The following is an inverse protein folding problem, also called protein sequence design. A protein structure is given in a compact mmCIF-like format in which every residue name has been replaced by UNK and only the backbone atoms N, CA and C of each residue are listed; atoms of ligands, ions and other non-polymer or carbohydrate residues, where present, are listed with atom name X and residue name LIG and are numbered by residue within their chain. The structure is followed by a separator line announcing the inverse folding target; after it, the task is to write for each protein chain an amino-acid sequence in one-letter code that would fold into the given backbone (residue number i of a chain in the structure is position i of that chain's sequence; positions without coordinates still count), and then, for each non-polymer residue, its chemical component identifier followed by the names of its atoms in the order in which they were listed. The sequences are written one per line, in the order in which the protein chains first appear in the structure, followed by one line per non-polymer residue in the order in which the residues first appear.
data_IF_737172662369
#
_entry.id   IF_737172662369
#
_cell.length_a   1.000
_cell.length_b   1.000
_cell.length_c   1.000
_cell.angle_alpha   90.00
_cell.angle_beta   90.00
_cell.angle_gamma   90.00
#
_symmetry.space_group_name_H-M   'P 1'
#
loop_
_entity.id
_entity.type
_entity.pdbx_description
1 polymer ?
#
# COMPACT_ATOMS: atom_id res chain seq x y z
N UNK A 1 -3.75 11.13 -15.92
CA UNK A 1 -4.21 11.14 -14.39
C UNK A 1 -3.25 9.59 -13.92
N UNK A 2 -2.38 10.18 -12.45
CA UNK A 2 -2.30 9.25 -12.10
C UNK A 2 -2.87 8.85 -10.70
N UNK A 3 -2.49 7.55 -10.05
CA UNK A 3 -3.44 6.38 -8.90
C UNK A 3 -2.19 5.93 -8.61
N UNK A 4 -2.76 6.01 -7.03
CA UNK A 4 -2.08 5.24 -6.08
C UNK A 4 -2.83 4.74 -5.21
N UNK A 5 -2.54 3.50 -5.10
CA UNK A 5 -3.09 2.53 -3.48
C UNK A 5 -2.55 2.35 -2.73
N UNK A 6 -2.90 3.18 -1.69
CA UNK A 6 -1.74 2.74 -0.57
C UNK A 6 -2.52 1.65 0.27
N UNK A 7 -1.95 0.71 0.55
CA UNK A 7 -1.75 -0.46 1.68
C UNK A 7 -0.99 -1.00 2.51
N UNK A 8 -1.28 -0.72 3.87
CA UNK A 8 -0.69 -0.93 4.97
C UNK A 8 -0.52 -2.93 4.99
N UNK A 9 0.66 -3.32 5.32
CA UNK A 9 0.40 -5.12 5.23
C UNK A 9 -0.31 -5.60 6.15
N UNK A 10 -0.58 -6.61 6.02
CA UNK A 10 -2.01 -7.55 6.96
C UNK A 10 -1.04 -7.94 8.74
N UNK A 11 -2.21 -8.06 9.62
CA UNK A 11 -1.39 -8.27 10.82
C UNK A 11 -0.43 -9.15 10.95
N UNK A 12 0.69 -8.88 11.61
CA UNK A 12 2.06 -9.78 11.77
C UNK A 12 2.01 -10.50 13.54
N UNK A 13 2.61 -11.46 12.92
CA UNK A 13 2.50 -12.27 14.58
C UNK A 13 3.54 -11.92 15.30
N UNK A 14 3.24 -12.02 16.61
CA UNK A 14 4.70 -12.16 17.55
C UNK A 14 4.37 -13.03 18.54
N UNK A 15 4.14 -14.95 18.00
CA UNK A 15 4.57 -16.08 18.53
C UNK A 15 5.83 -16.22 18.63
N UNK A 16 6.70 -15.96 17.51
CA UNK A 16 7.92 -16.28 17.53
C UNK A 16 8.94 -15.15 17.78
N UNK A 17 9.16 -15.46 19.40
CA UNK A 17 10.29 -13.80 19.82
C UNK A 17 11.54 -14.01 18.97
N UNK A 18 11.93 -15.13 18.78
CA UNK A 18 13.29 -15.36 17.99
C UNK A 18 13.45 -14.68 17.03
N UNK A 19 12.70 -14.29 16.26
CA UNK A 19 12.36 -13.39 15.18
C UNK A 19 12.70 -11.95 15.27
N UNK A 20 13.40 -11.29 14.30
CA UNK A 20 13.66 -9.98 14.26
C UNK A 20 12.34 -9.36 13.31
N UNK A 21 11.78 -8.36 13.88
CA UNK A 21 10.68 -7.73 13.46
C UNK A 21 10.47 -7.46 11.33
N UNK A 22 12.16 -7.73 10.69
CA UNK A 22 11.76 -7.62 9.57
C UNK A 22 11.19 -8.95 9.28
N UNK A 23 11.57 -9.92 9.90
CA UNK A 23 11.08 -11.33 9.52
C UNK A 23 9.71 -11.91 10.29
N UNK A 24 9.08 -11.03 10.74
CA UNK A 24 7.99 -11.73 11.33
C UNK A 24 6.69 -12.13 10.30
N UNK A 25 6.09 -13.46 10.45
CA UNK A 25 5.28 -13.55 9.36
C UNK A 25 3.82 -12.93 9.29
N UNK A 26 2.71 -13.16 9.09
CA UNK A 26 1.72 -13.05 9.21
C UNK A 26 0.93 -13.72 10.17
N UNK A 27 0.01 -13.20 11.19
CA UNK A 27 -1.29 -13.86 12.21
C UNK A 27 -2.13 -14.20 11.55
N UNK A 28 -3.16 -15.16 12.13
CA UNK A 28 -4.12 -15.81 11.57
C UNK A 28 -5.01 -14.80 11.27
N UNK A 29 -4.83 -13.29 12.00
CA UNK A 29 -5.78 -12.16 11.64
C UNK A 29 -5.25 -11.82 10.43
N UNK A 30 -4.22 -12.03 10.52
CA UNK A 30 -3.05 -11.15 8.88
C UNK A 30 -4.25 -12.10 7.75
N UNK A 31 -3.71 -13.22 7.63
CA UNK A 31 -4.15 -14.13 6.73
C UNK A 31 -5.39 -14.40 6.45
N UNK A 32 -6.37 -13.74 7.47
CA UNK A 32 -7.91 -13.25 6.68
C UNK A 32 -8.27 -12.38 6.56
N UNK A 33 -7.62 -10.88 6.76
CA UNK A 33 -7.82 -9.70 5.99
C UNK A 33 -7.25 -9.62 5.01
N UNK A 34 -6.11 -10.35 4.39
CA UNK A 34 -5.58 -10.02 3.41
C UNK A 34 -6.04 -10.33 2.02
N UNK A 35 -6.63 -11.53 1.97
CA UNK A 35 -7.47 -12.04 1.22
C UNK A 35 -9.17 -10.99 1.02
N UNK A 36 -9.37 -11.12 2.04
CA UNK A 36 -10.26 -10.79 2.11
C UNK A 36 -10.64 -8.81 1.52
N UNK A 37 -9.38 -8.10 1.56
CA UNK A 37 -9.57 -7.05 1.18
C UNK A 37 -8.87 -7.25 -0.32
N UNK A 38 -8.20 -8.39 -0.63
CA UNK A 38 -7.62 -8.49 -1.36
C UNK A 38 -9.06 -8.50 -2.77
N UNK A 39 -10.34 -9.30 -1.79
CA UNK A 39 -11.01 -9.67 -3.36
C UNK A 39 -11.79 -8.44 -3.25
N UNK A 40 -11.89 -7.89 -2.24
CA UNK A 40 -12.89 -5.93 -1.88
C UNK A 40 -12.03 -5.50 -3.47
N UNK A 41 -10.82 -5.38 -3.50
CA UNK A 41 -10.01 -4.51 -4.60
C UNK A 41 -10.61 -5.17 -5.82
N UNK A 42 -10.42 -6.27 -6.26
CA UNK A 42 -10.46 -7.21 -7.34
C UNK A 42 -12.23 -7.35 -8.21
N UNK A 43 -12.76 -7.05 -7.35
CA UNK A 43 -14.50 -6.55 -7.74
C UNK A 43 -14.42 -4.99 -8.50
N UNK A 44 -13.37 -4.32 -8.26
CA UNK A 44 -13.31 -2.87 -8.79
C UNK A 44 -12.34 -2.35 -9.92
N UNK A 45 -11.21 -3.50 -9.88
CA UNK A 45 -10.27 -3.30 -10.85
C UNK A 45 -9.47 -4.54 -11.21
N UNK A 46 -9.12 -4.73 -12.42
CA UNK A 46 -8.21 -5.32 -12.63
C UNK A 46 -7.29 -5.81 -12.82
N UNK A 47 -6.08 -5.00 -12.92
CA UNK A 47 -5.00 -4.56 -13.43
C UNK A 47 -4.33 -3.04 -12.68
N UNK A 48 -3.36 -3.16 -11.92
CA UNK A 48 -2.34 -1.76 -11.31
C UNK A 48 -1.30 -2.27 -12.17
N UNK A 49 -0.28 -0.56 -12.79
CA UNK A 49 0.48 -0.98 -13.16
C UNK A 49 2.13 -1.77 -12.72
N UNK A 50 1.75 -0.97 -11.42
CA UNK A 50 2.95 -1.29 -11.14
C UNK A 50 2.81 -1.61 -9.21
N UNK A 51 3.52 -2.58 -8.56
CA UNK A 51 3.38 -2.97 -7.38
C UNK A 51 5.09 -2.66 -6.66
N UNK A 52 4.66 -1.28 -5.53
CA UNK A 52 6.53 -1.23 -5.08
C UNK A 52 6.03 -1.97 -3.50
N UNK A 53 6.72 -2.62 -3.41
CA UNK A 53 6.18 -3.22 -1.59
C UNK A 53 7.57 -3.48 -1.16
N UNK A 54 7.40 -3.05 0.13
CA UNK A 54 8.26 -3.28 0.85
C UNK A 54 8.68 -4.75 0.76
N UNK A 55 10.20 -5.65 1.53
CA UNK A 55 10.77 -6.73 1.01
C UNK A 55 10.53 -7.44 2.76
N UNK A 56 10.39 -6.96 3.67
CA UNK A 56 9.89 -7.54 4.92
C UNK A 56 8.98 -8.81 5.02
N UNK A 57 9.07 -9.80 5.51
CA UNK A 57 8.21 -10.98 5.29
C UNK A 57 6.29 -10.43 5.64
N UNK A 58 6.08 -9.62 6.43
CA UNK A 58 4.73 -9.63 5.99
C UNK A 58 4.05 -8.69 5.19
N UNK A 59 5.28 -8.25 4.70
CA UNK A 59 4.07 -7.21 3.26
C UNK A 59 4.31 -8.07 2.17
N UNK A 60 5.50 -8.98 1.77
CA UNK A 60 5.53 -9.89 0.84
C UNK A 60 4.56 -10.78 1.00
N UNK A 61 4.18 -11.63 2.39
CA UNK A 61 2.66 -12.60 2.39
C UNK A 61 1.50 -11.39 1.83
N UNK A 62 1.12 -10.14 2.16
CA UNK A 62 0.34 -9.47 2.03
C UNK A 62 0.04 -9.78 0.75
N UNK A 63 1.30 -9.35 -0.19
CA UNK A 63 1.50 -8.43 -1.60
C UNK A 63 0.79 -10.03 -1.85
N UNK A 64 0.88 -11.36 -1.93
CA UNK A 64 0.65 -12.59 -2.47
C UNK A 64 -0.78 -12.65 -2.65
N UNK A 65 -1.65 -12.21 -2.07
CA UNK A 65 -2.94 -12.07 -1.69
C UNK A 65 -3.70 -11.35 -3.26
N UNK A 66 -2.60 -10.22 -3.52
CA UNK A 66 -3.41 -8.85 -4.46
C UNK A 66 -3.10 -9.73 -5.36
N UNK A 67 -1.63 -10.23 -6.00
CA UNK A 67 -1.07 -10.71 -7.11
C UNK A 67 -1.87 -11.64 -7.95
N UNK A 68 -2.60 -12.67 -6.70
CA UNK A 68 -3.21 -13.71 -7.28
C UNK A 68 -4.75 -13.22 -7.94
N UNK A 69 -5.02 -12.05 -7.57
CA UNK A 69 -6.32 -11.73 -7.96
C UNK A 69 -6.21 -10.38 -9.19
N UNK A 70 -5.01 -9.67 -9.00
CA UNK A 70 -4.96 -8.41 -9.67
C UNK A 70 -3.54 -8.39 -10.51
N UNK A 71 -4.43 -8.16 -11.80
CA UNK A 71 -2.68 -8.14 -12.57
C UNK A 71 -2.03 -7.20 -12.30
N UNK A 72 -0.33 -7.28 -12.37
CA UNK A 72 0.57 -6.22 -11.67
C UNK A 72 1.45 -6.66 -13.36
N UNK A 73 1.59 -4.81 -14.30
CA UNK A 73 2.74 -5.36 -15.42
C UNK A 73 3.98 -5.26 -14.75
N UNK A 74 4.90 -4.74 -13.41
CA UNK A 74 5.96 -4.62 -13.22
C UNK A 74 5.52 -4.92 -11.58
N UNK A 75 6.51 -6.18 -10.62
CA UNK A 75 6.25 -5.76 -9.25
C UNK A 75 7.82 -5.61 -9.12
N UNK A 76 8.33 -4.62 -7.59
CA UNK A 76 9.35 -4.32 -7.20
C UNK A 76 9.16 -4.44 -5.63
N UNK A 77 10.04 -5.60 -5.01
CA UNK A 77 10.01 -5.67 -3.67
C UNK A 77 11.40 -4.75 -3.15
N UNK A 78 11.04 -3.96 -2.56
CA UNK A 78 12.17 -3.14 -1.76
C UNK A 78 12.76 -2.83 -0.41
N UNK A 79 13.77 -2.84 -0.06
CA UNK A 79 14.45 -3.06 1.46
C UNK A 79 14.44 -1.39 1.98
N UNK A 80 14.11 -0.44 1.14
CA UNK A 80 14.29 1.07 1.36
C UNK A 80 12.87 1.23 2.02
N UNK A 81 11.94 0.77 1.52
CA UNK A 81 10.14 1.07 1.99
C UNK A 81 10.29 0.48 3.39
N UNK A 82 11.24 -0.62 3.89
CA UNK A 82 10.76 -1.02 5.33
C UNK A 82 11.61 0.25 6.40
N UNK A 83 10.94 0.63 7.21
CA UNK A 83 11.29 1.92 8.00
C UNK A 83 11.15 3.26 7.49
N UNK A 84 10.44 3.07 6.11
CA UNK A 84 10.56 3.90 5.46
C UNK A 84 9.57 5.56 5.82
N UNK A 85 9.79 7.22 5.82
CA UNK A 85 9.41 8.16 6.19
C UNK A 85 8.49 8.37 5.13
N UNK A 86 7.48 9.45 4.99
CA UNK A 86 6.40 9.79 4.49
C UNK A 86 7.86 10.58 3.01
N UNK A 87 8.47 11.22 3.75
CA UNK A 87 9.44 11.78 2.45
C UNK A 87 10.10 10.89 1.58
N UNK A 88 10.33 9.69 2.22
CA UNK A 88 11.15 9.08 1.33
C UNK A 88 10.35 8.24 0.72
N UNK A 89 9.29 7.70 0.64
CA UNK A 89 7.74 7.40 -0.02
C UNK A 89 7.75 8.27 -1.26
N UNK A 90 7.66 9.19 -1.06
CA UNK A 90 6.93 10.51 -1.74
C UNK A 90 8.23 10.64 -3.00
N UNK A 91 9.21 10.75 -2.75
CA UNK A 91 10.38 10.85 -3.36
C UNK A 91 10.34 9.56 -4.51
N UNK A 92 10.31 8.16 -3.86
CA UNK A 92 10.13 7.13 -4.53
C UNK A 92 8.80 7.50 -5.47
N UNK A 93 7.91 8.07 -5.46
CA UNK A 93 6.31 8.10 -6.12
C UNK A 93 7.05 8.95 -7.38
N UNK A 94 7.94 10.20 -7.10
CA UNK A 94 7.99 11.00 -8.14
C UNK A 94 9.20 10.53 -8.63
N UNK A 95 9.53 9.29 -8.46
CA UNK A 95 10.65 9.24 -9.77
C UNK A 95 10.14 7.44 -10.04
N UNK A 96 8.84 6.98 -10.79
CA UNK A 96 8.27 5.79 -10.64
C UNK A 96 8.33 6.57 -12.18
N UNK A 97 8.30 4.91 -13.53
CA UNK A 97 8.80 5.15 -14.20
C UNK A 97 6.83 6.06 -14.91
N UNK A 98 7.21 6.70 -16.33
CA UNK A 98 6.15 7.93 -16.42
C UNK A 98 5.15 6.98 -17.34
N UNK A 99 5.35 5.59 -18.05
CA UNK A 99 4.99 4.67 -18.38
C UNK A 99 3.66 4.02 -17.42
N UNK A 100 3.68 4.38 -15.70
CA UNK A 100 2.52 3.73 -15.40
C UNK A 100 1.84 4.29 -14.92
N UNK A 101 0.87 4.42 -14.69
CA UNK A 101 -0.59 5.54 -14.58
C UNK A 101 -1.05 5.21 -13.23
N UNK A 102 -0.96 3.54 -12.55
CA UNK A 102 -1.23 3.48 -11.38
C UNK A 102 -0.27 2.57 -10.91
N UNK A 103 0.06 2.70 -9.26
CA UNK A 103 0.51 2.08 -8.81
C UNK A 103 0.27 1.81 -7.03
N UNK A 104 0.35 0.48 -6.86
CA UNK A 104 0.50 0.37 -5.40
C UNK A 104 1.14 0.14 -4.39
N UNK A 105 1.45 0.62 -3.49
CA UNK A 105 2.41 0.82 -2.34
C UNK A 105 1.96 -0.38 -1.07
N UNK A 106 2.86 -1.10 -0.59
CA UNK A 106 2.20 -2.14 0.42
C UNK A 106 3.76 -1.56 1.03
N UNK A 107 3.64 -1.35 2.17
CA UNK A 107 4.57 -0.76 3.50
C UNK A 107 3.57 -0.70 4.97
N UNK A 108 4.71 -0.07 5.70
CA UNK A 108 4.07 0.31 7.27
C UNK A 108 4.09 1.09 7.44
N UNK A 109 3.21 1.80 8.74
CA UNK A 109 3.50 2.32 9.82
C UNK A 109 4.91 2.70 10.26
N UNK A 110 4.91 4.17 10.92
CA UNK A 110 4.36 5.68 10.41
C UNK A 110 4.31 6.33 9.04
N UNK A 111 5.21 5.61 8.46
CA UNK A 111 5.18 6.08 7.01
C UNK A 111 3.90 6.23 6.09
N UNK A 112 2.83 5.21 6.03
CA UNK A 112 2.28 5.10 5.29
C UNK A 112 0.63 6.52 5.47
N UNK A 113 0.58 6.34 7.33
CA UNK A 113 -0.29 7.40 7.94
C UNK A 113 -0.05 8.84 7.51
N UNK A 114 1.39 9.07 7.41
CA UNK A 114 1.91 10.51 7.16
C UNK A 114 1.81 10.69 6.00
N UNK A 115 1.89 9.75 5.05
CA UNK A 115 2.15 9.90 3.05
C UNK A 115 0.69 10.21 2.66
N UNK A 116 -0.47 9.56 3.42
CA UNK A 116 -1.59 9.54 3.26
C UNK A 116 -2.15 11.41 3.74
N UNK A 117 -1.62 11.43 4.69
CA UNK A 117 -1.72 12.88 5.39
C UNK A 117 -1.71 13.96 4.08
N UNK A 118 -0.42 13.60 4.28
CA UNK A 118 0.44 14.75 3.32
C UNK A 118 0.41 15.06 2.08
N UNK A 119 -0.57 13.96 0.87
CA UNK A 119 -0.24 13.98 -0.18
C UNK A 119 -1.89 14.08 -0.57
N UNK A 120 -3.06 13.88 0.61
CA UNK A 120 -4.41 13.93 0.02
C UNK A 120 -4.65 15.25 1.57
N UNK A 121 -6.15 15.45 1.53
CA UNK A 121 -6.95 16.27 2.28
C UNK A 121 -7.90 15.93 3.53
N UNK A 122 -7.51 14.41 3.41
CA UNK A 122 -8.01 13.31 4.70
C UNK A 122 -6.69 13.17 5.69
N UNK A 123 -7.49 13.43 7.00
CA UNK A 123 -6.50 13.14 8.21
C UNK A 123 -6.83 12.35 9.21
N UNK A 124 -6.03 10.79 8.96
CA UNK A 124 -5.65 9.90 9.83
C UNK A 124 -5.33 9.60 10.75
N UNK A 125 -5.27 9.08 11.48
CA UNK A 125 -4.67 9.09 13.46
C UNK A 125 -3.86 8.00 13.13
N UNK A 126 -4.40 6.97 12.75
CA UNK A 126 -3.64 5.63 11.99
C UNK A 126 -4.56 4.73 10.81
N UNK A 127 -3.79 4.63 10.11
CA UNK A 127 -4.25 3.69 8.96
C UNK A 127 -3.96 1.77 9.55
N UNK A 128 -4.98 1.01 9.53
CA UNK A 128 -4.84 0.15 10.18
C UNK A 128 -3.61 -1.08 10.00
N UNK A 129 -3.55 -2.12 9.81
CA UNK A 129 -3.30 -3.11 8.98
C UNK A 129 -4.23 -3.80 8.09
N UNK A 130 -3.79 -4.17 6.53
CA UNK A 130 -4.58 -4.14 5.83
C UNK A 130 -5.73 -3.03 5.15
N UNK A 131 -5.62 -2.02 5.55
CA UNK A 131 -6.13 -0.77 5.29
C UNK A 131 -5.48 -0.28 4.07
N UNK A 132 -6.39 0.15 3.13
CA UNK A 132 -6.37 0.56 2.35
C UNK A 132 -7.12 1.89 1.66
N UNK A 133 -6.52 2.38 0.87
CA UNK A 133 -6.45 4.36 0.63
C UNK A 133 -6.40 4.43 -0.80
N UNK A 134 -7.31 4.66 -1.90
CA UNK A 134 -7.54 4.88 -3.16
C UNK A 134 -7.34 6.27 -3.44
N UNK A 135 -6.14 6.56 -4.01
CA UNK A 135 -6.13 8.77 -4.26
C UNK A 135 -5.81 8.38 -5.91
N UNK A 136 -6.28 9.66 -6.30
CA UNK A 136 -6.70 10.05 -7.61
C UNK A 136 -5.44 11.42 -8.13
N UNK A 137 -4.63 11.50 -8.62
CA UNK A 137 -3.66 12.49 -8.69
C UNK A 137 -4.73 13.30 -10.30
N UNK A 138 -4.58 14.60 -10.32
CA UNK A 138 -4.53 15.16 -11.65
C UNK A 138 -3.43 15.77 -12.37
N UNK A 139 -2.84 14.84 -13.02
CA UNK A 139 -1.61 14.81 -13.27
C UNK A 139 -1.16 14.15 -14.43
N UNK A 140 0.09 14.36 -14.79
CA UNK A 140 0.10 13.59 -16.23
C UNK A 140 1.63 12.89 -15.68
N UNK A 141 2.52 13.61 -14.64
CA UNK A 141 4.15 13.20 -14.64
C UNK A 141 3.68 12.97 -12.97
N UNK A 142 4.21 11.56 -12.50
CA UNK A 142 4.46 11.17 -10.81
C UNK A 142 5.42 12.38 -10.16
N UNK A 143 6.18 13.04 -10.90
CA UNK A 143 6.61 14.09 -10.11
C UNK A 143 5.71 15.28 -9.75
N UNK A 144 4.33 15.27 -10.01
CA UNK A 144 3.90 16.73 -10.29
C UNK A 144 2.90 16.51 -9.40
N UNK A 145 2.76 14.98 -8.34
CA UNK A 145 1.91 15.08 -7.17
C UNK A 145 1.85 15.93 -6.42
N UNK A 146 1.01 16.15 -5.96
CA UNK A 146 0.64 16.89 -4.63
C UNK A 146 -0.35 17.01 -4.33
N UNK A 147 -1.19 17.21 -2.67
CA UNK A 147 -2.26 17.66 -1.89
C UNK A 147 -3.09 18.66 -3.06
N UNK A 148 -2.87 19.73 -3.61
CA UNK A 148 -3.43 20.30 -4.47
C UNK A 148 -4.37 19.56 -5.67
N UNK A 149 -4.04 18.53 -6.47
CA UNK A 149 -4.20 17.85 -7.59
C UNK A 149 -4.65 16.71 -7.11
N UNK A 150 -4.72 16.17 -5.83
CA UNK A 150 -5.19 14.90 -4.89
C UNK A 150 -6.96 14.83 -5.20
N UNK A 151 -7.05 13.87 -5.10
CA UNK A 151 -8.82 13.04 -4.74
C UNK A 151 -9.34 12.03 -4.28
N UNK A 152 -9.01 11.79 -3.03
CA UNK A 152 -9.23 10.50 -2.26
C UNK A 152 -10.48 9.84 -2.56
N UNK A 153 -10.68 8.68 -3.27
CA UNK A 153 -11.43 7.65 -4.08
C UNK A 153 -12.38 6.92 -3.11
N UNK A 154 -11.53 6.09 -2.32
CA UNK A 154 -11.86 4.99 -1.68
C UNK A 154 -10.99 5.07 -0.15
N UNK A 155 -11.82 4.50 0.82
CA UNK A 155 -11.21 4.50 2.20
C UNK A 155 -11.60 2.81 2.33
N UNK A 156 -10.76 1.77 2.69
CA UNK A 156 -11.49 -0.06 3.15
C UNK A 156 -10.88 -0.02 4.23
N UNK A 157 -10.99 0.11 5.33
CA UNK A 157 -11.08 -0.73 6.46
C UNK A 157 -11.33 -2.41 6.66
N UNK A 158 -10.24 -3.03 7.15
CA UNK A 158 -10.75 -4.82 7.21
C UNK A 158 -12.64 -4.51 8.11
N UNK A 159 -12.53 -4.17 9.05
CA UNK A 159 -13.53 -4.09 9.76
C UNK A 159 -15.03 -3.94 8.91
N UNK A 160 -14.94 -3.20 7.97
CA UNK A 160 -16.11 -2.53 7.50
C UNK A 160 -16.52 -3.68 6.15
N UNK A 161 -15.80 -4.88 5.94
CA UNK A 161 -15.86 -5.86 5.18
C UNK A 161 -16.19 -7.17 5.99
N UNK A 162 -16.51 -7.05 7.29
CA UNK A 162 -16.70 -8.09 8.36
C UNK A 162 -18.46 -8.46 8.90
#
# INVERSE_FOLDING_TARGET
MKKIYVLRHSKSSWIDLSLGDFHRPLNSRGQTDGPMMSVYLSTRIDMIDFLHCSSSVRTYETSKYFIERIKFIDIQYDESLYHSSSSEIINNIKCYDEQYNSAMIIAHNPGLTNLINEISDISLDNLPTTGLVEINFDCTKWSDISIDNSTVVDIKFPKQLK
#
